data_IF_092456611840
#
_entry.id   IF_092456611840
#
_cell.length_a   1.000
_cell.length_b   1.000
_cell.length_c   1.000
_cell.angle_alpha   90.00
_cell.angle_beta   90.00
_cell.angle_gamma   90.00
#
_symmetry.space_group_name_H-M   'P 1'
#
loop_
_entity.id
_entity.type
_entity.pdbx_description
1 polymer ?
#
# COMPACT_ATOMS: atom_id res chain seq x y z
N UNK A 1 1.81 -7.34 -29.28
CA UNK A 1 1.61 -6.31 -27.67
C UNK A 1 3.07 -6.85 -26.78
N UNK A 2 4.19 -5.69 -27.00
CA UNK A 2 5.03 -5.75 -25.95
C UNK A 2 4.45 -5.67 -24.01
N UNK A 3 5.30 -6.45 -23.75
CA UNK A 3 4.80 -6.86 -22.07
C UNK A 3 5.37 -5.97 -21.42
N UNK A 4 4.64 -4.89 -20.51
CA UNK A 4 5.47 -3.77 -20.06
C UNK A 4 5.14 -4.36 -18.48
N UNK A 5 6.56 -4.86 -18.28
CA UNK A 5 6.61 -5.58 -16.48
C UNK A 5 6.87 -4.40 -15.68
N UNK A 6 8.37 -3.43 -16.14
CA UNK A 6 8.67 -2.43 -15.19
C UNK A 6 7.72 -1.55 -15.01
N UNK A 7 7.76 -0.85 -13.92
CA UNK A 7 7.40 0.43 -13.06
C UNK A 7 8.54 1.52 -12.71
N UNK A 8 8.31 2.51 -13.25
CA UNK A 8 9.32 3.54 -12.98
C UNK A 8 8.81 5.00 -11.70
N UNK A 9 7.75 4.05 -11.09
CA UNK A 9 7.86 4.65 -9.74
C UNK A 9 6.78 3.88 -9.05
N UNK A 10 7.59 4.08 -7.64
CA UNK A 10 6.83 3.31 -6.41
C UNK A 10 4.89 3.37 -6.62
N UNK A 11 4.48 4.99 -7.04
CA UNK A 11 3.04 4.94 -6.77
C UNK A 11 2.77 4.36 -8.17
N UNK A 12 3.44 4.39 -9.26
CA UNK A 12 2.86 3.06 -10.35
C UNK A 12 3.03 1.90 -10.04
N UNK A 13 3.81 1.45 -9.07
CA UNK A 13 4.27 0.22 -8.68
C UNK A 13 2.69 -0.11 -8.02
N UNK A 14 2.60 0.63 -7.23
CA UNK A 14 1.62 0.08 -6.03
C UNK A 14 0.32 0.37 -7.00
N UNK A 15 0.24 1.19 -7.50
CA UNK A 15 -1.12 1.68 -8.81
C UNK A 15 -1.34 -0.05 -9.57
N UNK A 16 -0.58 -0.26 -9.77
CA UNK A 16 -0.62 -1.40 -10.88
C UNK A 16 -0.93 -2.75 -10.09
N UNK A 17 -0.12 -2.79 -8.95
CA UNK A 17 -0.09 -3.89 -8.18
C UNK A 17 -1.59 -4.13 -7.61
N UNK A 18 -2.30 -2.90 -7.06
CA UNK A 18 -3.27 -2.89 -6.04
C UNK A 18 -4.46 -2.74 -6.89
N UNK A 19 -4.56 -1.68 -8.32
CA UNK A 19 -5.80 -1.45 -9.03
C UNK A 19 -5.60 -2.41 -10.14
N UNK A 20 -4.75 -3.32 -10.65
CA UNK A 20 -5.09 -4.09 -11.80
C UNK A 20 -4.95 -5.43 -11.74
N UNK A 21 -3.51 -5.73 -10.79
CA UNK A 21 -4.29 -7.29 -10.37
C UNK A 21 -4.75 -7.80 -9.13
N UNK A 22 -4.10 -7.35 -7.97
CA UNK A 22 -4.82 -7.81 -6.62
C UNK A 22 -6.89 -7.67 -6.49
N UNK A 23 -7.11 -6.72 -7.22
CA UNK A 23 -8.74 -6.71 -7.72
C UNK A 23 -9.46 -7.26 -8.53
N UNK A 24 -8.34 -7.95 -9.82
CA UNK A 24 -8.60 -8.89 -10.62
C UNK A 24 -8.17 -10.66 -10.36
N UNK A 25 -7.99 -10.29 -8.98
CA UNK A 25 -7.94 -12.09 -7.88
C UNK A 25 -6.34 -12.52 -8.24
N UNK A 26 -5.17 -11.71 -8.39
CA UNK A 26 -4.09 -12.40 -8.59
C UNK A 26 -3.61 -11.97 -7.13
N UNK A 27 -4.18 -13.09 -6.38
CA UNK A 27 -3.88 -13.04 -4.87
C UNK A 27 -2.67 -13.96 -4.50
N UNK A 28 -2.02 -14.98 -4.97
CA UNK A 28 -1.08 -15.75 -4.93
C UNK A 28 0.25 -14.84 -5.20
N UNK A 29 1.39 -14.82 -4.64
CA UNK A 29 1.96 -13.86 -4.82
C UNK A 29 4.01 -14.55 -4.22
N UNK A 30 4.49 -14.30 -5.18
CA UNK A 30 6.44 -14.19 -4.59
C UNK A 30 6.92 -13.07 -4.80
N UNK A 31 7.41 -12.66 -3.99
CA UNK A 31 7.98 -11.51 -3.60
C UNK A 31 9.51 -11.82 -3.49
N UNK A 32 10.42 -10.80 -4.31
CA UNK A 32 12.23 -10.91 -4.06
C UNK A 32 12.86 -9.62 -4.60
N UNK A 33 14.05 -9.74 -4.17
CA UNK A 33 15.06 -8.79 -4.89
C UNK A 33 16.05 -9.58 -5.72
N UNK A 34 16.07 -8.90 -6.84
CA UNK A 34 17.37 -9.26 -7.80
C UNK A 34 18.80 -8.93 -7.51
N UNK A 35 19.71 -10.35 -7.16
CA UNK A 35 20.80 -9.36 -6.50
C UNK A 35 22.15 -8.40 -7.65
N UNK A 36 22.44 -8.19 -6.70
CA UNK A 36 23.46 -7.21 -7.29
C UNK A 36 24.40 -7.95 -8.62
N UNK A 37 24.72 -6.98 -9.15
CA UNK A 37 25.65 -7.82 -10.39
C UNK A 37 24.61 -8.64 -11.41
N UNK A 38 23.23 -8.96 -11.00
CA UNK A 38 22.64 -8.93 -12.34
C UNK A 38 21.77 -8.27 -13.69
N UNK A 39 22.16 -8.16 -14.44
CA UNK A 39 21.22 -8.05 -15.87
C UNK A 39 19.70 -8.35 -15.14
N UNK A 40 19.00 -6.60 -14.98
CA UNK A 40 17.78 -6.49 -14.41
C UNK A 40 17.21 -7.68 -15.62
N UNK A 41 17.74 -6.91 -17.23
CA UNK A 41 16.23 -6.91 -18.18
C UNK A 41 16.39 -8.76 -18.48
N UNK A 42 17.42 -9.47 -18.80
CA UNK A 42 18.04 -11.14 -19.16
C UNK A 42 16.75 -11.32 -17.80
N UNK A 43 17.25 -11.12 -15.95
CA UNK A 43 16.32 -11.61 -15.40
C UNK A 43 14.78 -11.29 -15.36
N UNK A 44 14.37 -10.43 -15.81
CA UNK A 44 12.74 -10.21 -16.73
C UNK A 44 12.45 -11.12 -17.63
N UNK A 45 13.35 -10.90 -18.92
CA UNK A 45 12.74 -11.97 -20.14
C UNK A 45 13.01 -13.37 -19.46
N UNK A 46 13.49 -14.06 -18.91
CA UNK A 46 13.77 -15.25 -18.23
C UNK A 46 12.51 -15.59 -17.61
N UNK A 47 12.41 -14.75 -16.39
CA UNK A 47 10.57 -14.87 -16.03
C UNK A 47 9.63 -14.92 -16.47
N UNK A 48 9.36 -13.81 -17.50
CA UNK A 48 8.17 -13.96 -18.38
C UNK A 48 8.19 -14.68 -19.48
N UNK A 49 9.10 -15.25 -20.06
CA UNK A 49 9.56 -16.69 -20.57
C UNK A 49 8.84 -17.99 -19.73
N UNK A 50 9.72 -18.18 -18.95
CA UNK A 50 9.56 -19.37 -18.16
C UNK A 50 7.97 -19.23 -17.71
N UNK A 51 7.30 -18.59 -17.20
CA UNK A 51 5.86 -18.99 -16.48
C UNK A 51 4.84 -18.69 -17.47
N UNK A 52 5.58 -18.20 -19.11
CA UNK A 52 4.47 -17.76 -19.78
C UNK A 52 3.59 -16.62 -20.01
N UNK A 53 4.10 -15.58 -19.62
CA UNK A 53 3.49 -14.46 -19.03
C UNK A 53 2.87 -13.61 -20.17
N UNK A 54 3.85 -13.15 -20.58
CA UNK A 54 3.53 -12.31 -21.80
C UNK A 54 2.40 -13.00 -23.03
N UNK A 55 1.14 -13.19 -22.78
CA UNK A 55 -0.11 -13.34 -23.35
C UNK A 55 -1.25 -12.79 -23.85
N UNK A 56 -1.71 -12.43 -24.42
CA UNK A 56 -2.77 -11.62 -24.99
C UNK A 56 -4.16 -11.67 -23.53
N UNK A 57 -4.61 -10.51 -24.05
CA UNK A 57 -5.62 -10.74 -23.20
C UNK A 57 -7.00 -11.64 -23.42
N UNK A 58 -7.16 -12.00 -25.26
CA UNK A 58 -7.53 -13.29 -25.19
C UNK A 58 -7.32 -14.49 -24.92
N UNK A 59 -6.12 -14.82 -24.46
CA UNK A 59 -5.45 -15.99 -24.25
C UNK A 59 -6.01 -16.15 -22.76
N UNK A 60 -5.76 -14.77 -21.65
CA UNK A 60 -5.91 -15.36 -20.04
C UNK A 60 -7.70 -15.30 -20.70
N UNK A 61 -8.03 -14.77 -21.02
CA UNK A 61 -9.92 -15.33 -20.81
C UNK A 61 -9.62 -17.01 -20.96
N UNK A 62 -9.44 -17.26 -22.52
CA UNK A 62 -9.48 -18.48 -22.67
C UNK A 62 -8.93 -19.64 -21.67
N UNK A 63 -7.69 -18.97 -20.99
CA UNK A 63 -6.99 -20.17 -19.73
C UNK A 63 -7.60 -19.96 -18.52
N UNK A 64 -8.63 -18.75 -18.54
CA UNK A 64 -9.28 -18.84 -17.18
C UNK A 64 -10.60 -19.16 -17.04
N UNK A 65 -11.24 -19.84 -18.84
CA UNK A 65 -12.14 -20.36 -18.83
C UNK A 65 -11.74 -22.33 -18.13
N UNK A 66 -10.55 -22.65 -18.61
CA UNK A 66 -9.98 -23.66 -18.87
C UNK A 66 -9.97 -24.14 -17.33
N UNK A 67 -9.69 -23.23 -16.30
CA UNK A 67 -9.21 -23.40 -15.31
C UNK A 67 -7.76 -23.57 -14.92
N UNK A 68 -7.22 -22.61 -15.90
CA UNK A 68 -5.31 -22.74 -15.78
C UNK A 68 -5.45 -21.14 -15.41
N UNK A 69 -4.33 -21.15 -14.07
CA UNK A 69 -4.14 -19.68 -14.06
C UNK A 69 -3.27 -18.48 -14.93
N UNK A 70 -3.59 -17.58 -14.65
CA UNK A 70 -2.52 -16.45 -15.45
C UNK A 70 -1.96 -16.10 -14.66
N UNK A 71 -0.66 -15.65 -14.79
CA UNK A 71 0.77 -15.14 -14.30
C UNK A 71 1.10 -13.66 -14.51
N UNK A 72 1.56 -12.92 -14.00
CA UNK A 72 1.99 -11.38 -13.65
C UNK A 72 3.25 -11.46 -13.23
N UNK A 73 4.18 -10.24 -14.14
CA UNK A 73 5.35 -9.72 -13.29
C UNK A 73 5.15 -8.29 -13.70
N UNK A 74 5.91 -8.15 -12.31
CA UNK A 74 5.90 -6.55 -11.97
C UNK A 74 7.00 -6.25 -11.56
N UNK A 75 8.12 -5.40 -11.50
CA UNK A 75 9.11 -4.81 -11.27
C UNK A 75 9.15 -3.67 -10.88
N UNK A 76 9.98 -3.06 -9.79
CA UNK A 76 10.39 -1.67 -9.32
C UNK A 76 12.13 -1.57 -9.22
N UNK A 77 12.59 -1.16 -10.31
CA UNK A 77 14.20 -1.23 -9.67
C UNK A 77 14.73 -2.77 -9.67
N UNK A 78 14.61 -3.39 -8.46
CA UNK A 78 15.82 -4.83 -7.87
C UNK A 78 14.42 -5.24 -7.44
N UNK A 79 13.54 -4.98 -6.94
CA UNK A 79 12.42 -5.14 -6.07
C UNK A 79 11.55 -5.74 -7.14
N UNK A 80 10.99 -7.09 -6.99
CA UNK A 80 9.85 -7.37 -8.00
C UNK A 80 8.89 -9.08 -7.53
N UNK A 81 8.02 -8.98 -8.15
CA UNK A 81 6.24 -9.62 -7.85
C UNK A 81 6.24 -10.44 -9.01
N UNK A 82 6.02 -11.42 -8.87
CA UNK A 82 5.17 -12.55 -9.67
C UNK A 82 3.94 -12.61 -9.00
N UNK A 83 3.03 -12.74 -9.48
CA UNK A 83 1.44 -12.83 -9.53
C UNK A 83 0.82 -14.15 -10.01
N UNK A 84 -0.22 -14.61 -9.25
CA UNK A 84 -0.42 -15.67 -9.65
C UNK A 84 -2.11 -15.90 -9.35
N UNK A 85 -3.50 -16.29 -10.58
CA UNK A 85 -4.44 -15.95 -10.08
C UNK A 85 -4.90 -17.08 -9.57
N UNK A 86 -6.11 -18.16 -8.93
CA UNK A 86 -6.39 -19.18 -8.94
C UNK A 86 -6.36 -19.82 -10.21
N UNK A 87 -5.97 -21.28 -9.99
CA UNK A 87 -6.05 -22.30 -11.08
C UNK A 87 -4.68 -23.05 -11.30
N UNK A 88 -4.62 -24.07 -12.52
CA UNK A 88 -3.32 -24.88 -12.46
C UNK A 88 -2.33 -24.16 -13.39
N UNK A 89 -1.27 -24.39 -12.59
CA UNK A 89 0.36 -23.93 -13.24
C UNK A 89 1.72 -24.50 -12.23
N UNK A 90 2.32 -24.43 -13.63
CA UNK A 90 3.62 -25.01 -12.68
C UNK A 90 4.03 -24.35 -11.23
N UNK A 91 3.71 -22.91 -11.17
CA UNK A 91 3.98 -21.98 -10.56
C UNK A 91 3.78 -22.43 -8.90
N UNK A 92 2.57 -22.62 -8.82
CA UNK A 92 2.42 -23.38 -7.93
C UNK A 92 3.41 -24.63 -7.33
N UNK A 93 4.08 -25.53 -8.40
CA UNK A 93 4.30 -26.37 -8.00
C UNK A 93 5.69 -25.93 -7.75
N UNK A 94 6.44 -24.81 -8.64
CA UNK A 94 8.01 -24.63 -8.45
C UNK A 94 8.49 -23.65 -7.32
N UNK A 95 7.35 -22.93 -7.14
CA UNK A 95 7.47 -21.91 -5.88
C UNK A 95 7.20 -21.97 -4.60
N UNK A 96 6.40 -23.08 -4.25
CA UNK A 96 5.59 -23.12 -3.04
C UNK A 96 5.98 -23.28 -1.67
N UNK A 97 7.49 -23.28 -1.84
CA UNK A 97 7.86 -22.88 -0.75
C UNK A 97 8.01 -21.13 -0.21
N UNK A 98 8.34 -20.62 -1.37
CA UNK A 98 8.12 -18.91 -1.48
C UNK A 98 6.83 -18.52 -1.60
N UNK A 99 5.79 -18.76 -2.04
CA UNK A 99 4.37 -18.58 -2.16
C UNK A 99 3.71 -17.85 -1.06
N UNK A 100 3.02 -16.79 -1.21
CA UNK A 100 2.19 -16.06 -0.35
C UNK A 100 0.85 -15.23 -0.45
N UNK A 101 0.02 -15.49 0.10
CA UNK A 101 -1.17 -15.09 0.12
C UNK A 101 -1.43 -13.79 0.22
N UNK A 102 -1.81 -12.52 -0.75
CA UNK A 102 -1.91 -11.39 -0.45
C UNK A 102 -3.15 -10.98 0.70
N UNK A 103 -4.01 -12.12 0.76
CA UNK A 103 -5.66 -11.92 1.66
C UNK A 103 -4.84 -12.06 2.67
N UNK A 104 -3.81 -13.17 3.08
CA UNK A 104 -3.50 -13.40 4.49
C UNK A 104 -2.30 -12.23 5.01
N UNK A 105 -1.31 -12.38 3.72
CA UNK A 105 -0.20 -11.92 4.18
C UNK A 105 0.24 -10.92 3.18
N UNK A 106 -0.08 -9.24 3.11
CA UNK A 106 0.30 -7.93 2.53
C UNK A 106 1.85 -8.04 1.99
N UNK A 107 1.56 -7.32 1.02
CA UNK A 107 2.58 -7.03 0.09
C UNK A 107 3.42 -6.01 0.78
N UNK A 108 4.56 -5.37 1.58
CA UNK A 108 5.55 -4.36 1.89
C UNK A 108 6.21 -3.85 0.79
N UNK A 109 6.50 -2.86 0.40
CA UNK A 109 7.26 -2.30 -0.70
C UNK A 109 7.44 -0.85 -0.30
N UNK A 110 8.85 -0.32 -0.59
CA UNK A 110 8.68 1.43 -0.19
C UNK A 110 7.86 1.69 1.56
N UNK A 111 7.77 1.11 2.38
CA UNK A 111 6.92 1.77 3.33
C UNK A 111 5.24 1.45 2.94
N UNK A 112 4.81 1.47 1.84
CA UNK A 112 3.54 0.71 2.13
C UNK A 112 2.92 -0.90 2.34
N UNK A 113 2.21 -0.41 2.48
CA UNK A 113 1.76 -2.11 2.59
C UNK A 113 0.54 -2.55 1.81
N UNK A 114 0.19 -3.64 1.24
CA UNK A 114 -0.93 -3.71 0.47
C UNK A 114 -1.22 -4.44 0.55
N UNK A 115 -2.37 -4.49 1.25
CA UNK A 115 -4.08 -5.85 1.36
C UNK A 115 -4.87 -5.87 0.97
N UNK A 116 -5.72 -7.31 0.59
CA UNK A 116 -7.06 -7.21 0.64
C UNK A 116 -7.57 -7.56 1.88
N UNK A 117 -9.13 -6.94 2.26
CA UNK A 117 -10.04 -7.57 2.78
C UNK A 117 -11.00 -7.73 2.42
N UNK A 118 -12.35 -8.63 3.06
CA UNK A 118 -13.89 -9.24 2.45
C UNK A 118 -14.72 -7.83 3.02
N UNK A 119 -15.19 -7.17 2.30
CA UNK A 119 -16.10 -6.09 2.50
C UNK A 119 -17.41 -6.77 3.09
N UNK A 120 -17.92 -5.55 3.74
CA UNK A 120 -19.95 -5.95 3.90
C UNK A 120 -20.70 -7.03 2.76
N UNK A 121 -19.99 -5.99 1.61
CA UNK A 121 -20.69 -6.93 0.43
C UNK A 121 -20.08 -8.26 -0.29
N UNK A 122 -19.38 -8.62 0.98
CA UNK A 122 -18.57 -10.07 0.36
C UNK A 122 -17.62 -9.89 -0.15
N UNK A 123 -17.41 -9.00 -0.99
CA UNK A 123 -16.63 -8.54 -1.98
C UNK A 123 -15.02 -8.21 -1.49
N UNK A 124 -13.70 -8.76 -1.79
CA UNK A 124 -12.73 -8.18 -1.58
C UNK A 124 -12.34 -6.71 -2.28
N UNK A 125 -11.49 -6.44 -1.44
CA UNK A 125 -11.66 -4.67 -1.76
C UNK A 125 -9.93 -4.67 -1.26
N UNK A 126 -9.15 -4.05 -2.06
CA UNK A 126 -7.45 -3.83 -2.01
C UNK A 126 -7.93 -2.54 -1.24
N UNK A 127 -6.71 -2.60 0.06
CA UNK A 127 -6.19 -1.78 1.02
C UNK A 127 -4.94 -1.91 0.97
N UNK A 128 -4.46 -0.62 0.52
CA UNK A 128 -3.25 -0.13 0.51
C UNK A 128 -3.06 1.12 1.84
N UNK A 129 -1.87 0.47 3.25
CA UNK A 129 -1.63 1.05 4.03
C UNK A 129 -0.56 1.92 4.31
N UNK A 130 -0.18 3.32 4.43
CA UNK A 130 1.25 3.34 4.93
C UNK A 130 1.71 2.08 6.26
N UNK A 131 3.10 1.98 6.06
CA UNK A 131 4.01 1.26 6.87
C UNK A 131 3.70 1.86 8.01
N UNK A 132 3.88 1.12 9.26
CA UNK A 132 3.57 2.22 10.83
C UNK A 132 4.73 3.42 11.06
N UNK A 133 5.95 2.92 10.07
CA UNK A 133 7.03 3.76 10.25
C UNK A 133 7.01 5.58 9.47
N UNK A 134 6.75 5.36 8.55
CA UNK A 134 6.31 6.59 7.49
C UNK A 134 5.29 7.50 8.16
N UNK A 135 4.13 6.57 8.47
CA UNK A 135 2.78 7.36 9.42
C UNK A 135 3.32 7.95 10.65
N UNK A 136 4.86 7.25 11.62
CA UNK A 136 4.91 7.73 12.78
C UNK A 136 5.72 9.00 12.22
N UNK A 137 6.84 9.11 11.59
CA UNK A 137 7.45 10.51 10.78
C UNK A 137 6.94 10.94 10.37
N UNK A 138 5.69 10.58 9.65
CA UNK A 138 5.16 12.12 8.89
C UNK A 138 3.50 12.54 9.98
N UNK A 139 3.62 11.58 11.20
CA UNK A 139 2.95 12.33 12.38
C UNK A 139 3.80 13.26 12.90
N UNK A 140 5.14 12.90 13.34
CA UNK A 140 5.94 14.14 13.85
C UNK A 140 5.99 15.40 13.15
N UNK A 141 6.29 14.94 11.63
CA UNK A 141 6.66 16.78 10.57
C UNK A 141 5.25 17.21 10.88
N UNK A 142 4.20 16.61 10.89
CA UNK A 142 2.89 17.25 10.97
C UNK A 142 2.45 17.73 11.93
N UNK A 143 2.78 17.26 13.23
CA UNK A 143 2.94 17.92 14.35
C UNK A 143 3.27 18.94 14.64
N UNK A 144 4.64 19.59 14.04
CA UNK A 144 5.57 20.48 14.03
C UNK A 144 5.49 21.53 13.06
N UNK A 145 4.41 21.06 11.67
CA UNK A 145 4.10 22.37 10.97
C UNK A 145 2.96 22.97 11.60
N UNK A 146 2.16 22.49 12.73
CA UNK A 146 0.69 23.03 13.21
C UNK A 146 1.17 23.37 13.77
N UNK A 147 1.73 24.83 14.01
CA UNK A 147 2.06 26.24 14.60
C UNK A 147 0.97 26.67 14.73
N UNK A 148 0.54 27.48 16.07
CA UNK A 148 -1.25 27.97 15.95
C UNK A 148 -0.72 28.98 15.25
N UNK A 149 -1.72 29.53 13.88
CA UNK A 149 -1.86 30.54 12.96
C UNK A 149 -1.32 30.47 11.46
N UNK A 150 -0.71 29.35 11.20
CA UNK A 150 0.09 29.13 9.68
C UNK A 150 -1.09 28.60 8.82
N UNK A 151 -2.02 29.13 8.27
CA UNK A 151 -2.66 29.31 6.68
C UNK A 151 -1.24 29.63 5.86
N UNK A 152 -1.18 28.39 5.32
CA UNK A 152 -0.67 27.78 4.11
C UNK A 152 0.51 27.45 3.43
N UNK A 153 1.54 26.81 3.47
CA UNK A 153 2.40 27.06 2.65
C UNK A 153 3.28 25.50 2.96
N UNK A 154 2.76 24.30 2.10
CA UNK A 154 3.87 23.57 2.32
C UNK A 154 3.89 21.96 1.50
N UNK A 155 2.93 22.27 0.21
CA UNK A 155 3.22 21.24 -0.24
C UNK A 155 4.19 20.62 -1.23
N UNK A 156 5.00 19.62 -0.40
CA UNK A 156 6.37 18.80 -1.40
C UNK A 156 5.82 17.86 -0.87
N UNK A 157 5.73 16.49 -1.95
CA UNK A 157 6.51 15.36 -1.83
C UNK A 157 5.55 14.20 -0.87
N UNK A 158 3.96 14.25 -1.52
CA UNK A 158 3.02 13.10 -0.74
C UNK A 158 2.39 12.62 -2.22
N UNK A 159 3.01 11.75 -2.55
CA UNK A 159 2.56 11.26 -3.92
C UNK A 159 1.36 10.83 -4.13
N UNK A 160 0.32 11.08 -5.41
CA UNK A 160 -0.86 11.50 -5.88
C UNK A 160 -1.54 10.31 -6.04
N UNK A 161 -1.95 9.21 -4.92
CA UNK A 161 -2.49 8.44 -4.60
C UNK A 161 -3.76 8.92 -3.95
N UNK A 162 -4.81 8.77 -4.41
CA UNK A 162 -6.33 8.92 -4.26
C UNK A 162 -6.94 7.86 -2.86
N UNK A 163 -6.95 6.96 -2.36
CA UNK A 163 -6.62 6.16 -1.07
C UNK A 163 -5.84 5.91 -0.28
N UNK A 164 -4.61 6.69 -0.51
CA UNK A 164 -3.59 7.41 0.33
C UNK A 164 -3.99 8.78 1.18
N UNK A 165 -5.15 9.75 0.36
CA UNK A 165 -5.15 11.03 0.50
C UNK A 165 -6.48 10.49 1.72
N UNK A 166 -7.30 9.88 1.61
CA UNK A 166 -7.96 9.59 2.66
C UNK A 166 -7.78 8.70 4.36
N UNK A 167 -6.81 8.14 3.96
CA UNK A 167 -5.98 7.83 5.18
C UNK A 167 -5.22 8.92 5.98
N UNK A 168 -4.44 9.92 5.40
CA UNK A 168 -3.79 10.89 5.73
C UNK A 168 -4.86 11.93 6.39
N UNK A 169 -6.24 11.95 5.50
CA UNK A 169 -7.37 12.73 5.96
C UNK A 169 -7.68 12.32 7.69
N UNK A 170 -7.83 10.80 7.65
CA UNK A 170 -8.35 9.95 8.67
C UNK A 170 -7.50 10.65 9.28
N UNK A 171 -5.88 10.80 9.80
CA UNK A 171 -4.53 10.85 10.64
C UNK A 171 -4.66 12.00 11.09
N UNK A 172 -4.98 13.10 10.22
CA UNK A 172 -4.69 14.58 10.55
C UNK A 172 -6.18 14.73 11.09
N UNK A 173 -7.38 14.33 10.61
CA UNK A 173 -8.55 14.64 11.83
C UNK A 173 -8.57 13.42 13.05
N UNK A 174 -7.69 12.69 13.56
CA UNK A 174 -7.47 12.04 14.63
C UNK A 174 -6.26 12.69 15.44
N UNK A 175 -5.60 13.50 14.65
CA UNK A 175 -4.52 14.17 15.08
C UNK A 175 -4.93 15.38 16.20
N UNK A 176 -6.02 16.04 14.90
CA UNK A 176 -7.06 16.90 15.38
C UNK A 176 -7.85 16.69 16.28
N UNK A 177 -8.81 15.90 16.58
CA UNK A 177 -9.35 15.46 17.55
C UNK A 177 -8.78 14.90 18.89
N UNK A 178 -7.25 14.30 18.68
CA UNK A 178 -6.74 14.29 20.08
C UNK A 178 -6.47 15.01 20.59
N UNK A 179 -5.84 16.15 20.01
CA UNK A 179 -5.75 17.79 20.66
C UNK A 179 -6.84 18.32 21.50
N UNK A 180 -8.32 18.10 21.05
CA UNK A 180 -9.54 18.85 21.46
C UNK A 180 -9.79 17.87 22.65
N UNK A 181 -9.41 16.51 22.87
CA UNK A 181 -10.02 15.77 23.94
C UNK A 181 -8.43 15.92 24.84
N UNK A 182 -7.12 16.27 24.95
CA UNK A 182 -6.02 16.27 25.47
C UNK A 182 -5.63 17.69 25.70
N UNK A 183 -6.03 17.86 27.06
CA UNK A 183 -5.72 19.17 27.74
C UNK A 183 -5.64 20.16 27.42
N UNK A 184 -7.42 20.89 28.26
CA UNK A 184 -6.88 22.77 28.41
C UNK A 184 -6.09 23.51 29.64
N UNK A 185 -4.78 23.51 29.58
CA UNK A 185 -4.13 23.39 30.71
C UNK A 185 -4.54 25.03 31.75
N UNK A 186 -5.75 26.11 31.51
CA UNK A 186 -6.15 27.15 32.18
C UNK A 186 -7.12 27.33 32.11
N UNK A 187 -7.64 26.63 33.44
CA UNK A 187 -8.74 27.19 34.89
C UNK A 187 -8.49 26.83 36.03
N UNK A 188 -7.05 26.90 36.45
CA UNK A 188 -7.07 27.18 38.35
C UNK A 188 -6.26 27.73 38.47
N UNK A 189 -6.71 28.86 39.15
CA UNK A 189 -6.45 29.89 40.01
C UNK A 189 -7.76 31.05 39.80
N UNK A 190 -8.67 31.62 40.53
CA UNK A 190 -9.33 32.60 40.83
C UNK A 190 -10.51 32.11 41.94
N UNK A 191 -10.35 31.73 43.23
CA UNK A 191 -10.90 32.04 44.32
C UNK A 191 -10.52 32.07 45.16
N UNK A 192 -10.77 33.57 45.92
CA UNK A 192 -10.28 33.78 46.71
C UNK A 192 -10.38 35.28 46.51
N UNK A 193 -11.77 35.89 47.69
CA UNK A 193 -12.17 37.13 48.31
C UNK A 193 -13.57 37.08 47.69
N UNK A 194 -14.77 36.84 48.57
CA UNK A 194 -15.06 37.85 49.51
C UNK A 194 -15.73 36.96 50.65
N UNK A 195 -15.17 37.21 51.87
CA UNK A 195 -16.20 37.10 52.96
C UNK A 195 -15.20 37.09 54.41
N UNK A 196 -15.28 39.00 54.30
CA UNK A 196 -14.62 39.18 56.01
C UNK A 196 -15.05 40.35 55.88
N UNK A 197 -15.79 41.06 56.87
CA UNK A 197 -16.57 42.33 57.54
C UNK A 197 -18.00 41.94 58.49
N UNK A 198 -18.08 41.68 59.34
CA UNK A 198 -18.14 42.08 60.43
C UNK A 198 -19.08 43.11 60.53
N UNK A 199 -20.12 42.76 60.72
CA UNK A 199 -20.98 43.65 61.84
C UNK A 199 -22.71 43.19 62.09
#
# INVERSE_FOLDING_TARGET
>A
MEYRSVATSVEGFVQQLAVAYITHGYWFYVAGEIPEGKDLAAVDTKLIERYGIAITKWARCRRKKQGLANMQYLRHERFFVLLATKGRHEFFEREQASMRDVRRMPIKLAGYSIGCRKGPDGRWHVTVRLAGQILRDLKVQVRDLVLPGCTGRGRRGLGDFAQIKWQLLHVLQSAALGKANGDCPSRRKNARRTAVRDE
#
